data_IF_052241094487
#
_entry.id   IF_052241094487
#
_cell.length_a   1.000
_cell.length_b   1.000
_cell.length_c   1.000
_cell.angle_alpha   90.00
_cell.angle_beta   90.00
_cell.angle_gamma   90.00
#
_symmetry.space_group_name_H-M   'P 1'
#
loop_
_entity.id
_entity.type
_entity.pdbx_description
1 polymer ?
#
# COMPACT_ATOMS: atom_id res chain seq x y z
N UNK A 1 34.33 -4.40 -16.57
CA UNK A 1 33.14 -5.04 -16.59
C UNK A 1 32.97 -5.71 -15.64
N UNK A 2 33.73 -6.24 -14.80
CA UNK A 2 33.39 -7.38 -13.73
C UNK A 2 32.86 -7.13 -12.80
N UNK A 3 32.93 -5.30 -12.21
CA UNK A 3 32.74 -5.11 -11.08
C UNK A 3 30.83 -5.00 -11.13
N UNK A 4 30.72 -4.05 -11.93
CA UNK A 4 29.04 -3.91 -12.09
C UNK A 4 27.99 -4.99 -12.17
N UNK A 5 28.40 -6.02 -12.61
CA UNK A 5 28.31 -7.15 -13.14
C UNK A 5 27.91 -8.29 -11.34
N UNK A 6 29.20 -8.73 -10.82
CA UNK A 6 29.03 -8.60 -9.32
C UNK A 6 28.53 -7.63 -8.04
N UNK A 7 28.04 -6.37 -8.71
CA UNK A 7 27.22 -5.25 -7.69
C UNK A 7 25.71 -5.86 -8.29
N UNK A 8 25.45 -6.24 -9.23
CA UNK A 8 23.96 -6.77 -9.83
C UNK A 8 23.69 -8.37 -8.94
N UNK A 9 25.10 -8.69 -9.20
CA UNK A 9 24.52 -10.53 -9.33
C UNK A 9 24.62 -10.21 -7.47
N UNK A 10 24.93 -9.80 -6.34
CA UNK A 10 25.13 -9.66 -4.86
C UNK A 10 23.68 -8.99 -4.83
N UNK A 11 23.42 -7.74 -5.30
CA UNK A 11 22.33 -6.86 -5.09
C UNK A 11 21.12 -7.24 -5.17
N UNK A 12 20.96 -8.18 -6.11
CA UNK A 12 19.13 -8.70 -6.18
C UNK A 12 19.15 -9.97 -5.09
N UNK A 13 19.78 -10.47 -4.71
CA UNK A 13 19.28 -11.49 -3.23
C UNK A 13 19.14 -10.60 -2.14
N UNK A 14 19.94 -9.57 -1.52
CA UNK A 14 20.10 -8.81 -0.92
C UNK A 14 19.23 -7.93 -1.06
N UNK A 15 18.30 -7.72 -1.66
CA UNK A 15 16.94 -6.78 -1.76
C UNK A 15 15.88 -7.81 -1.76
N UNK A 16 15.93 -9.02 -2.74
CA UNK A 16 14.41 -9.97 -2.87
C UNK A 16 14.02 -10.48 -1.55
N UNK A 17 15.04 -10.93 -0.76
CA UNK A 17 14.81 -12.17 0.26
C UNK A 17 14.19 -10.61 1.31
N UNK A 18 14.56 -10.07 1.72
CA UNK A 18 13.72 -8.66 2.76
C UNK A 18 12.58 -8.75 2.36
N UNK A 19 12.04 -7.93 0.66
CA UNK A 19 11.13 -7.77 0.38
C UNK A 19 10.18 -8.88 0.21
N UNK A 20 10.53 -10.27 0.17
CA UNK A 20 9.43 -11.54 0.14
C UNK A 20 9.05 -11.37 1.52
N UNK A 21 10.17 -11.30 2.75
CA UNK A 21 9.76 -11.31 4.44
C UNK A 21 8.99 -10.37 4.63
N UNK A 22 9.15 -9.27 4.15
CA UNK A 22 8.10 -7.93 4.56
C UNK A 22 6.68 -8.14 4.08
N UNK A 23 6.25 -9.16 2.53
CA UNK A 23 5.43 -8.95 2.17
C UNK A 23 4.44 -10.11 3.01
N UNK A 24 5.21 -11.09 3.28
CA UNK A 24 4.35 -12.51 4.16
C UNK A 24 3.85 -11.53 5.50
N UNK A 25 4.82 -10.89 6.15
CA UNK A 25 4.64 -10.11 7.43
C UNK A 25 3.71 -9.47 7.24
N UNK A 26 3.20 -8.35 6.55
CA UNK A 26 1.95 -7.21 5.86
C UNK A 26 1.04 -7.98 5.59
N UNK A 27 1.15 -9.30 5.16
CA UNK A 27 -0.23 -10.01 4.53
C UNK A 27 -0.91 -10.41 5.71
N UNK A 28 0.16 -10.66 7.03
CA UNK A 28 -0.64 -11.71 7.97
C UNK A 28 -2.26 -11.18 8.59
N UNK A 29 -1.83 -9.44 9.01
CA UNK A 29 -3.07 -9.06 9.70
C UNK A 29 -4.70 -8.86 8.37
N UNK A 30 -4.19 -8.66 7.62
CA UNK A 30 -5.18 -8.71 6.60
C UNK A 30 -6.06 -10.05 6.12
N UNK A 31 -5.00 -11.41 6.44
CA UNK A 31 -5.28 -12.48 6.45
C UNK A 31 -6.46 -12.68 7.40
N UNK A 32 -6.14 -12.61 8.49
CA UNK A 32 -7.04 -12.63 9.97
C UNK A 32 -8.05 -11.57 10.02
N UNK A 33 -8.29 -10.72 9.74
CA UNK A 33 -9.34 -9.43 8.91
C UNK A 33 -10.38 -10.52 8.22
N UNK A 34 -9.95 -10.97 7.00
CA UNK A 34 -10.46 -11.65 6.32
C UNK A 34 -11.17 -13.01 6.95
N UNK A 35 -10.08 -13.68 7.38
CA UNK A 35 -10.94 -14.99 8.50
C UNK A 35 -12.23 -14.45 9.27
N UNK A 36 -11.78 -13.31 10.01
CA UNK A 36 -12.65 -12.75 10.90
C UNK A 36 -14.49 -12.33 10.66
N UNK A 37 -14.15 -11.86 9.46
CA UNK A 37 -15.27 -11.18 8.62
C UNK A 37 -16.39 -12.20 8.27
N UNK A 38 -15.37 -13.07 7.89
CA UNK A 38 -16.14 -14.83 7.14
C UNK A 38 -16.59 -15.45 7.60
N UNK A 39 -16.53 -15.33 9.28
CA UNK A 39 -16.78 -16.20 10.40
C UNK A 39 -16.28 -17.12 10.57
N UNK A 40 -14.80 -18.32 9.77
CA UNK A 40 -14.74 -18.80 9.58
C UNK A 40 -14.03 -19.82 11.16
N UNK A 41 -14.88 -20.34 11.77
CA UNK A 41 -14.43 -21.13 13.02
C UNK A 41 -14.55 -22.57 12.92
N UNK A 42 -13.43 -23.29 12.71
CA UNK A 42 -13.61 -24.87 12.36
C UNK A 42 -12.26 -25.29 12.77
N UNK A 43 -12.04 -26.59 12.49
CA UNK A 43 -10.64 -27.43 12.03
C UNK A 43 -9.76 -26.69 10.98
N UNK A 44 -8.60 -26.27 11.00
CA UNK A 44 -7.86 -25.91 10.42
C UNK A 44 -7.54 -26.83 8.61
N UNK A 45 -7.99 -28.06 8.93
CA UNK A 45 -7.74 -29.15 7.91
C UNK A 45 -9.18 -29.33 7.09
N UNK A 46 -10.38 -28.68 7.89
CA UNK A 46 -11.25 -29.09 6.79
C UNK A 46 -11.27 -28.66 5.27
N UNK A 47 -11.62 -29.42 4.59
CA UNK A 47 -11.47 -28.95 2.83
C UNK A 47 -11.84 -28.09 2.47
N UNK A 48 -13.32 -26.93 2.85
CA UNK A 48 -14.06 -26.05 3.16
C UNK A 48 -12.96 -25.22 3.33
N UNK A 49 -12.04 -24.72 4.19
CA UNK A 49 -11.05 -24.27 5.36
C UNK A 49 -9.94 -24.21 4.36
N UNK A 50 -9.34 -25.40 4.23
CA UNK A 50 -8.00 -25.29 3.00
C UNK A 50 -8.48 -24.17 1.33
N UNK A 51 -9.76 -24.82 0.90
CA UNK A 51 -9.71 -23.91 -0.30
C UNK A 51 -10.35 -22.63 0.11
N UNK A 52 -10.98 -22.22 1.20
CA UNK A 52 -10.70 -20.80 1.32
C UNK A 52 -9.56 -19.87 1.37
N UNK A 53 -8.73 -20.55 2.14
CA UNK A 53 -6.76 -20.44 2.55
C UNK A 53 -6.08 -20.00 1.05
N UNK A 54 -6.62 -21.26 0.58
CA UNK A 54 -5.87 -20.92 -0.97
C UNK A 54 -6.46 -20.07 -2.12
N UNK A 55 -7.70 -19.96 -1.86
CA UNK A 55 -8.23 -19.05 -2.69
C UNK A 55 -8.06 -17.36 -2.32
N UNK A 56 -8.08 -16.63 -0.76
CA UNK A 56 -7.81 -15.70 -0.43
C UNK A 56 -6.22 -15.40 -0.58
N UNK A 57 -5.43 -16.63 -0.17
CA UNK A 57 -3.75 -16.60 -0.26
C UNK A 57 -3.34 -16.58 -1.80
N UNK A 58 -3.65 -17.35 -2.85
CA UNK A 58 -3.10 -17.94 -4.18
C UNK A 58 -4.04 -16.59 -4.73
N UNK A 59 -4.96 -15.90 -4.63
CA UNK A 59 -5.61 -14.87 -5.20
C UNK A 59 -5.49 -13.66 -5.11
N UNK A 60 -4.91 -13.44 -3.77
CA UNK A 60 -3.91 -12.11 -3.37
C UNK A 60 -3.08 -11.98 -4.21
N UNK A 61 -2.08 -13.13 -4.38
CA UNK A 61 -0.98 -13.20 -5.05
C UNK A 61 -0.89 -13.22 -6.23
N UNK A 62 -2.08 -13.90 -7.20
CA UNK A 62 -2.19 -13.44 -8.37
C UNK A 62 -2.35 -12.14 -8.90
N UNK A 63 -3.45 -11.57 -8.00
CA UNK A 63 -4.08 -10.29 -8.22
C UNK A 63 -2.87 -9.11 -8.52
N UNK A 64 -1.67 -9.34 -7.56
CA UNK A 64 -0.83 -8.35 -6.99
C UNK A 64 0.35 -9.06 -7.93
N UNK A 65 0.46 -9.99 -8.47
CA UNK A 65 1.79 -10.57 -9.69
C UNK A 65 0.91 -9.73 -11.03
N UNK A 66 -0.86 -9.89 -11.44
CA UNK A 66 -1.04 -9.54 -12.38
C UNK A 66 -1.09 -7.96 -12.47
N UNK A 67 -1.11 -7.40 -11.24
CA UNK A 67 -1.12 -5.63 -11.45
C UNK A 67 0.48 -5.30 -11.33
N UNK A 68 1.24 -5.99 -11.19
CA UNK A 68 2.63 -5.74 -11.35
C UNK A 68 3.42 -6.10 -12.78
N UNK A 69 2.48 -7.22 -13.39
CA UNK A 69 2.91 -7.20 -14.86
C UNK A 69 2.36 -6.23 -16.02
N UNK A 70 1.30 -6.37 -15.81
CA UNK A 70 0.13 -4.95 -16.31
C UNK A 70 0.93 -3.91 -16.47
N UNK A 71 1.53 -3.39 -15.09
CA UNK A 71 2.06 -1.73 -14.71
C UNK A 71 3.13 -1.84 -14.75
N UNK A 72 3.96 -1.30 -15.72
CA UNK A 72 5.29 -0.65 -15.70
C UNK A 72 6.34 -0.22 -15.31
N UNK A 73 5.26 1.09 -14.81
CA UNK A 73 5.33 2.56 -14.08
C UNK A 73 4.79 2.20 -12.90
N UNK A 74 5.03 0.67 -11.95
CA UNK A 74 4.69 0.40 -10.71
C UNK A 74 4.88 1.36 -9.78
N UNK A 75 6.18 2.46 -10.13
CA UNK A 75 6.37 3.64 -8.89
C UNK A 75 5.46 4.82 -8.94
N UNK A 76 4.56 4.93 -10.04
CA UNK A 76 3.52 5.68 -9.90
C UNK A 76 2.58 5.79 -9.34
N UNK A 77 1.73 4.44 -9.23
CA UNK A 77 1.06 3.94 -8.48
C UNK A 77 1.41 3.86 -7.35
N UNK A 78 2.42 3.70 -6.49
CA UNK A 78 2.78 3.82 -4.68
C UNK A 78 2.89 5.21 -4.73
N UNK A 79 3.41 6.15 -6.06
CA UNK A 79 3.04 7.45 -5.43
C UNK A 79 1.95 7.75 -5.02
N UNK A 80 0.98 7.13 -5.74
CA UNK A 80 -0.96 7.73 -6.26
C UNK A 80 -1.31 7.13 -4.79
N UNK A 81 -0.98 5.78 -4.57
CA UNK A 81 -1.65 4.80 -3.07
C UNK A 81 -0.91 5.43 -2.03
N UNK A 82 0.32 6.09 -2.01
CA UNK A 82 0.78 6.66 -0.83
C UNK A 82 0.24 8.27 -0.77
N UNK A 83 -0.09 9.00 -1.96
CA UNK A 83 -0.63 10.46 -1.76
C UNK A 83 -2.51 10.20 -1.20
N UNK A 84 -2.58 9.12 -1.60
CA UNK A 84 -4.12 9.34 -1.51
C UNK A 84 -4.42 8.25 -0.48
N UNK A 85 -4.02 7.66 0.31
CA UNK A 85 -4.17 7.03 1.52
C UNK A 85 -3.19 6.86 2.36
N UNK A 86 -2.33 6.93 2.16
CA UNK A 86 -0.84 7.08 3.36
C UNK A 86 -1.07 8.62 4.06
N UNK A 87 -0.87 9.25 2.89
CA UNK A 87 -0.63 10.44 3.65
C UNK A 87 -2.03 11.41 4.44
N UNK A 88 -3.58 11.48 3.87
CA UNK A 88 -4.00 11.34 4.74
C UNK A 88 -4.43 10.53 5.89
N UNK A 89 -3.80 8.98 5.83
CA UNK A 89 -4.08 8.12 7.20
C UNK A 89 -2.64 8.40 7.97
N UNK A 90 -2.04 9.51 7.80
CA UNK A 90 -0.75 9.69 9.05
C UNK A 90 -0.65 10.82 9.22
N UNK A 91 -1.45 12.03 8.64
CA UNK A 91 -1.37 13.25 8.71
C UNK A 91 -2.77 13.80 9.15
N UNK A 92 -3.57 13.16 8.65
CA UNK A 92 -5.41 13.69 8.89
C UNK A 92 -5.84 12.42 9.82
N UNK A 93 -5.85 11.52 10.52
CA UNK A 93 -6.21 10.26 10.92
C UNK A 93 -5.34 10.49 12.24
N UNK A 94 -3.88 10.56 12.32
CA UNK A 94 -3.55 10.93 13.53
C UNK A 94 -4.00 12.04 14.51
N UNK A 95 -3.77 13.24 13.81
CA UNK A 95 -4.29 14.57 14.04
C UNK A 95 -5.62 14.36 15.06
N UNK A 96 -6.74 13.68 13.93
CA UNK A 96 -7.97 13.65 14.76
C UNK A 96 -7.96 12.55 15.85
N UNK A 97 -7.39 11.22 16.10
CA UNK A 97 -7.18 10.29 16.81
C UNK A 97 -6.74 11.05 18.13
N UNK A 98 -5.32 11.82 17.56
CA UNK A 98 -5.18 12.65 19.17
C UNK A 98 -6.00 13.88 19.48
N UNK A 99 -6.95 14.32 19.07
CA UNK A 99 -7.68 15.32 19.62
C UNK A 99 -8.75 14.62 19.86
N UNK A 100 -9.60 13.19 19.62
CA UNK A 100 -10.41 12.58 20.40
C UNK A 100 -10.02 12.11 21.67
N UNK A 101 -8.43 11.57 21.67
CA UNK A 101 -7.92 10.97 22.48
C UNK A 101 -8.15 12.47 23.99
N UNK A 102 -7.83 13.38 23.50
CA UNK A 102 -7.66 14.42 24.55
C UNK A 102 -8.71 15.67 24.74
N UNK A 103 -9.62 15.41 24.66
CA UNK A 103 -10.60 16.58 24.45
C UNK A 103 -11.08 17.25 25.27
N UNK A 104 -10.61 16.84 26.81
CA UNK A 104 -10.49 17.59 28.02
C UNK A 104 -9.89 18.26 28.55
N UNK A 105 -8.57 18.23 28.05
CA UNK A 105 -7.08 19.07 28.68
C UNK A 105 -6.49 19.65 27.50
N UNK A 106 -6.88 19.80 26.32
CA UNK A 106 -6.53 20.62 25.57
C UNK A 106 -7.01 22.44 25.59
N UNK A 107 -5.78 23.28 24.93
CA UNK A 107 -6.13 24.59 25.00
C UNK A 107 -6.74 24.89 23.74
N UNK A 108 -7.21 26.07 23.80
CA UNK A 108 -7.99 26.34 22.49
C UNK A 108 -7.02 26.78 20.87
N UNK A 109 -5.50 27.21 21.67
CA UNK A 109 -4.46 27.23 20.65
C UNK A 109 -3.94 26.05 19.93
N UNK A 110 -3.71 24.88 20.95
CA UNK A 110 -3.62 23.55 20.29
C UNK A 110 -4.71 22.89 19.66
N UNK A 111 -5.69 22.94 19.62
CA UNK A 111 -6.73 22.57 19.36
C UNK A 111 -7.37 23.35 17.43
N UNK A 112 -6.98 24.45 17.28
CA UNK A 112 -6.86 25.11 16.43
C UNK A 112 -5.45 24.92 15.63
N UNK A 113 -4.39 24.48 16.25
CA UNK A 113 -3.21 23.78 15.41
C UNK A 113 -3.29 22.91 14.70
N UNK A 114 -3.67 22.11 15.55
CA UNK A 114 -4.33 20.88 14.75
C UNK A 114 -5.27 20.35 13.80
N UNK A 115 -6.48 21.43 13.93
CA UNK A 115 -7.55 21.88 13.09
C UNK A 115 -6.73 22.12 11.56
N UNK A 116 -6.06 23.57 11.83
CA UNK A 116 -5.47 23.87 10.80
C UNK A 116 -4.30 23.03 10.18
N UNK A 117 -3.56 22.01 10.39
CA UNK A 117 -2.85 20.61 9.96
C UNK A 117 -3.85 20.04 9.53
N UNK A 118 -4.91 19.23 10.34
CA UNK A 118 -5.84 18.33 8.88
C UNK A 118 -5.93 19.19 7.81
N UNK A 119 -6.47 19.85 7.81
CA UNK A 119 -6.99 20.94 6.77
C UNK A 119 -6.12 20.90 5.57
N UNK A 120 -4.52 21.45 6.33
CA UNK A 120 -3.91 22.01 5.12
C UNK A 120 -3.37 20.65 4.30
N UNK A 121 -3.37 19.90 5.77
CA UNK A 121 -2.61 18.05 4.60
C UNK A 121 -3.59 17.54 4.03
N UNK A 122 -4.61 17.72 3.93
CA UNK A 122 -5.86 17.55 3.32
C UNK A 122 -5.82 17.93 1.79
N UNK A 123 -5.78 19.51 1.87
CA UNK A 123 -5.70 19.56 0.58
C UNK A 123 -3.90 19.49 -0.32
N UNK A 124 -2.83 19.13 0.84
CA UNK A 124 -1.84 18.76 0.23
C UNK A 124 -2.01 17.22 -0.63
N UNK A 125 -2.72 16.29 0.34
CA UNK A 125 -3.09 14.81 -0.08
C UNK A 125 -3.85 14.70 -1.54
N UNK A 126 -4.86 15.64 -1.44
CA UNK A 126 -5.58 15.95 -2.71
C UNK A 126 -4.74 15.96 -4.18
N UNK A 127 -3.86 17.25 -3.94
CA UNK A 127 -3.19 17.69 -4.60
C UNK A 127 -1.98 16.58 -5.55
N UNK A 128 -1.39 16.26 -4.23
CA UNK A 128 -0.63 15.17 -4.42
C UNK A 128 -1.11 13.84 -5.28
N UNK A 129 -2.19 13.63 -4.97
CA UNK A 129 -3.29 12.47 -6.07
C UNK A 129 -3.34 12.86 -7.02
N UNK A 130 -4.07 14.01 -7.15
CA UNK A 130 -3.99 14.95 -8.95
C UNK A 130 -2.90 14.56 -9.57
N UNK A 131 -1.84 15.10 -8.84
CA UNK A 131 -0.26 15.22 -9.81
C UNK A 131 -0.26 13.68 -9.72
N UNK A 132 -0.17 12.65 -8.92
CA UNK A 132 -0.09 11.30 -9.57
C UNK A 132 -0.73 10.97 -10.64
N UNK A 133 -2.10 11.26 -10.85
CA UNK A 133 -2.82 10.40 -11.91
C UNK A 133 -2.34 11.10 -12.93
N UNK A 134 -1.55 12.57 -12.85
CA UNK A 134 -1.76 13.16 -14.18
C UNK A 134 0.04 12.14 -14.32
N UNK A 135 0.62 11.94 -13.86
CA UNK A 135 1.67 11.44 -14.02
C UNK A 135 1.58 9.93 -14.80
N UNK A 136 0.72 9.51 -14.10
CA UNK A 136 0.19 7.56 -14.61
C UNK A 136 -0.29 8.39 -15.75
N UNK A 137 -1.43 9.13 -16.54
CA UNK A 137 -1.94 9.32 -17.78
C UNK A 137 -0.42 9.93 -18.49
N UNK A 138 0.33 10.85 -18.45
CA UNK A 138 1.58 10.64 -19.15
C UNK A 138 2.24 9.75 -19.59
N UNK A 139 2.69 8.73 -18.54
CA UNK A 139 3.55 7.60 -18.69
C UNK A 139 2.75 6.44 -19.50
N UNK A 140 1.12 6.40 -19.39
CA UNK A 140 0.49 5.51 -20.25
C UNK A 140 0.41 5.81 -21.64
N UNK A 141 0.47 7.73 -21.90
CA UNK A 141 0.44 7.58 -23.17
C UNK A 141 2.17 7.30 -23.90
N UNK A 142 3.16 7.05 -23.37
CA UNK A 142 3.95 6.73 -23.87
C UNK A 142 4.00 5.57 -23.78
N UNK A 143 3.77 4.64 -23.37
CA UNK A 143 3.48 3.09 -23.06
C UNK A 143 2.92 2.51 -24.13
N UNK A 144 3.33 1.79 -25.41
CA UNK A 144 2.95 0.66 -26.60
C UNK A 144 2.86 -0.50 -25.48
N UNK A 145 1.59 -0.86 -25.52
CA UNK A 145 1.12 -2.10 -24.56
C UNK A 145 1.30 -3.37 -24.73
N UNK A 146 1.76 -3.47 -26.42
CA UNK A 146 2.46 -4.31 -26.97
C UNK A 146 3.62 -3.00 -27.65
N UNK A 147 4.57 -3.29 -27.53
CA UNK A 147 5.80 -3.41 -28.85
C UNK A 147 4.89 -4.49 -30.26
N UNK A 148 5.26 -3.74 -31.30
CA UNK A 148 4.70 -3.79 -32.34
C UNK A 148 5.24 -5.30 -32.81
N UNK A 149 4.53 -6.51 -33.40
CA UNK A 149 5.47 -7.46 -33.66
C UNK A 149 5.75 -7.26 -34.99
#
# INVERSE_FOLDING_TARGET
MFLPFLLSSTFFPSIFFPKLNCFIIFASPMYEYVDTVYGIKGSSLEIKNLSFRILVRGGYLIFNTFVAALLPFLGDFISLTGAASILPLTFILANHMYLVAKEKKLTFIEQLWHWFNIVFFSIVSLVATIAAIWLIVDHSRTYHVFADM
#
